data_IF_242381965353
#
_entry.id   IF_242381965353
#
_cell.length_a   1.000
_cell.length_b   1.000
_cell.length_c   1.000
_cell.angle_alpha   90.00
_cell.angle_beta   90.00
_cell.angle_gamma   90.00
#
_symmetry.space_group_name_H-M   'P 1'
#
loop_
_entity.id
_entity.type
_entity.pdbx_description
1 polymer ?
#
# COMPACT_ATOMS: atom_id res chain seq x y z
N UNK A 1 -19.34 -22.87 -16.76
CA UNK A 1 -18.37 -22.36 -16.67
C UNK A 1 -18.63 -20.70 -16.00
N UNK A 2 -18.49 -21.07 -14.63
CA UNK A 2 -18.43 -20.05 -13.69
C UNK A 2 -17.43 -18.65 -14.05
N UNK A 3 -18.32 -17.73 -14.39
CA UNK A 3 -17.57 -16.60 -14.71
C UNK A 3 -16.74 -15.84 -13.53
N UNK A 4 -15.53 -15.56 -13.13
CA UNK A 4 -15.06 -14.81 -12.16
C UNK A 4 -15.13 -13.72 -12.07
N UNK A 5 -16.52 -13.25 -12.48
CA UNK A 5 -17.02 -11.37 -12.37
C UNK A 5 -17.79 -11.85 -10.77
N UNK A 6 -18.44 -12.69 -10.22
CA UNK A 6 -18.90 -12.77 -8.93
C UNK A 6 -18.43 -13.54 -7.96
N UNK A 7 -17.15 -13.36 -7.61
CA UNK A 7 -16.56 -14.83 -6.96
C UNK A 7 -16.70 -13.74 -5.65
N UNK A 8 -17.66 -14.27 -4.34
CA UNK A 8 -17.13 -14.16 -3.10
C UNK A 8 -16.49 -14.95 -2.06
N UNK A 9 -15.90 -14.93 -1.16
CA UNK A 9 -15.37 -15.89 -0.53
C UNK A 9 -15.95 -17.22 0.01
N UNK A 10 -17.50 -16.71 0.13
CA UNK A 10 -18.37 -18.24 0.05
C UNK A 10 -18.69 -18.60 -0.78
N UNK A 11 -18.22 -18.50 -2.13
CA UNK A 11 -18.95 -19.16 -3.24
C UNK A 11 -17.85 -19.43 -4.13
N UNK A 12 -16.78 -19.40 -3.85
CA UNK A 12 -15.27 -19.99 -4.87
C UNK A 12 -14.02 -20.58 -4.20
N UNK A 13 -13.85 -21.46 -5.39
CA UNK A 13 -12.57 -22.52 -4.43
C UNK A 13 -11.53 -21.76 -4.81
N UNK A 14 -10.50 -22.08 -4.18
CA UNK A 14 -8.90 -21.67 -4.04
C UNK A 14 -8.32 -21.79 -5.52
N UNK A 15 -8.79 -23.09 -6.66
CA UNK A 15 -8.50 -23.31 -7.88
C UNK A 15 -8.74 -22.31 -8.73
N UNK A 16 -9.78 -21.35 -8.59
CA UNK A 16 -10.20 -19.77 -9.32
C UNK A 16 -9.33 -18.57 -8.81
N UNK A 17 -8.56 -18.84 -8.27
CA UNK A 17 -7.75 -17.59 -7.90
C UNK A 17 -6.53 -17.50 -9.04
N UNK A 18 -6.77 -16.16 -10.04
CA UNK A 18 -5.54 -15.44 -10.69
C UNK A 18 -4.43 -16.33 -10.86
N UNK A 19 -3.67 -16.64 -9.72
CA UNK A 19 -2.26 -17.44 -9.15
C UNK A 19 -2.23 -18.27 -8.16
N UNK A 20 -3.31 -19.14 -7.98
CA UNK A 20 -3.32 -20.54 -7.44
C UNK A 20 -3.09 -20.56 -6.11
N UNK A 21 -3.32 -19.55 -5.42
CA UNK A 21 -3.84 -19.28 -4.07
C UNK A 21 -4.67 -18.45 -3.47
N UNK A 22 -5.18 -19.06 -2.11
CA UNK A 22 -6.29 -18.27 -1.55
C UNK A 22 -5.89 -17.47 -0.77
N UNK A 23 -7.10 -16.12 -1.04
CA UNK A 23 -6.64 -14.89 -0.38
C UNK A 23 -6.83 -15.76 0.74
N UNK A 24 -6.52 -15.67 2.37
CA UNK A 24 -6.54 -15.28 3.68
C UNK A 24 -7.53 -14.36 4.12
N UNK A 25 -8.56 -14.31 4.29
CA UNK A 25 -9.67 -13.71 4.54
C UNK A 25 -8.78 -13.16 5.85
N UNK A 26 -8.81 -14.31 7.37
CA UNK A 26 -8.17 -13.68 8.48
C UNK A 26 -7.25 -13.20 8.40
N UNK A 27 -5.97 -13.38 7.53
CA UNK A 27 -5.01 -12.50 8.03
C UNK A 27 -5.37 -11.33 7.52
N UNK A 28 -6.10 -10.91 6.35
CA UNK A 28 -6.38 -9.31 5.95
C UNK A 28 -7.13 -8.88 6.63
N UNK A 29 -8.19 -9.41 7.57
CA UNK A 29 -8.79 -8.32 8.55
C UNK A 29 -7.75 -7.86 9.68
N UNK A 30 -7.06 -8.73 10.27
CA UNK A 30 -5.82 -8.75 11.11
C UNK A 30 -5.05 -7.71 11.12
N UNK A 31 -4.62 -7.52 9.56
CA UNK A 31 -3.91 -6.51 9.34
C UNK A 31 -4.46 -5.66 8.86
N UNK A 32 -5.59 -5.23 8.33
CA UNK A 32 -6.83 -4.20 8.73
C UNK A 32 -6.82 -3.38 9.71
N UNK A 33 -7.21 -4.27 10.92
CA UNK A 33 -7.39 -3.60 12.48
C UNK A 33 -5.92 -3.35 12.70
N UNK A 34 -5.13 -3.67 12.71
CA UNK A 34 -3.84 -3.34 13.63
C UNK A 34 -2.92 -1.82 12.81
N UNK A 35 -3.37 -2.05 11.39
CA UNK A 35 -2.36 -0.63 10.69
C UNK A 35 -3.89 0.45 11.01
N UNK A 36 -4.80 0.35 11.03
CA UNK A 36 -5.82 0.96 11.33
C UNK A 36 -5.33 1.27 12.55
N UNK A 37 -5.30 0.81 13.45
CA UNK A 37 -4.71 0.99 14.85
C UNK A 37 -3.94 2.29 14.94
N UNK A 38 -2.73 1.78 14.07
CA UNK A 38 -1.40 2.73 13.74
C UNK A 38 -1.75 3.69 13.46
N UNK A 39 -2.85 3.75 12.71
CA UNK A 39 -3.00 4.94 11.94
C UNK A 39 -3.37 6.25 12.45
N UNK A 40 -4.71 5.75 13.48
CA UNK A 40 -4.69 6.78 14.86
C UNK A 40 -4.38 6.78 15.95
N UNK A 41 -2.89 5.99 16.10
CA UNK A 41 -1.73 6.07 17.23
C UNK A 41 -0.86 7.27 16.61
N UNK A 42 -1.03 7.00 15.48
CA UNK A 42 0.06 8.32 14.44
C UNK A 42 -0.73 9.73 14.71
N UNK A 43 -1.92 9.50 13.95
CA UNK A 43 -2.57 11.01 14.15
C UNK A 43 -2.41 11.32 15.61
N UNK A 44 -2.93 11.12 16.52
CA UNK A 44 -2.78 11.64 17.94
C UNK A 44 -1.57 12.16 18.62
N UNK A 45 -0.33 11.22 18.25
CA UNK A 45 1.16 11.39 18.52
C UNK A 45 1.58 12.55 17.63
N UNK A 46 1.28 12.49 16.39
CA UNK A 46 1.90 13.70 15.53
C UNK A 46 1.27 15.59 15.82
N UNK A 47 -0.22 15.24 16.02
CA UNK A 47 -0.96 16.53 16.87
C UNK A 47 -0.01 16.63 18.00
N UNK A 48 -0.13 15.61 19.06
CA UNK A 48 0.47 15.84 20.45
C UNK A 48 2.67 16.87 20.13
N UNK A 49 2.98 16.36 19.20
CA UNK A 49 4.72 16.65 18.68
C UNK A 49 4.56 17.58 18.29
N UNK A 50 3.49 17.75 17.49
CA UNK A 50 3.52 19.13 15.74
C UNK A 50 4.74 18.72 14.72
N UNK A 51 4.83 17.18 14.79
CA UNK A 51 6.04 16.91 13.80
C UNK A 51 5.15 16.73 12.37
N UNK A 52 4.39 18.04 11.87
CA UNK A 52 3.84 17.61 10.63
C UNK A 52 3.96 16.85 9.59
N UNK A 53 5.04 16.88 9.05
CA UNK A 53 5.77 16.38 7.82
C UNK A 53 6.28 14.59 7.76
N UNK A 54 6.59 14.39 9.27
CA UNK A 54 6.59 13.29 9.42
C UNK A 54 5.27 12.81 10.06
N UNK A 55 4.33 13.14 10.48
CA UNK A 55 2.89 12.53 10.75
C UNK A 55 2.39 12.52 9.50
N UNK A 56 2.15 13.41 8.70
CA UNK A 56 1.82 13.16 7.02
C UNK A 56 1.81 11.55 6.62
N UNK A 57 3.89 11.66 6.69
CA UNK A 57 3.99 10.70 6.25
C UNK A 57 3.45 9.36 6.01
N UNK A 58 3.70 9.22 7.64
CA UNK A 58 3.16 7.84 8.44
C UNK A 58 1.73 7.49 8.14
N UNK A 59 0.84 8.68 8.56
CA UNK A 59 -0.77 8.66 8.11
C UNK A 59 -1.00 8.39 6.87
N UNK A 60 0.07 8.84 5.75
CA UNK A 60 -0.36 8.36 4.24
C UNK A 60 -0.04 7.29 3.96
N UNK A 61 1.18 6.87 4.62
CA UNK A 61 1.71 5.01 4.38
C UNK A 61 0.75 4.27 4.53
N UNK A 62 0.38 4.56 6.44
CA UNK A 62 -1.04 3.67 7.27
C UNK A 62 -2.37 3.44 6.19
N UNK A 63 -2.53 4.56 5.65
CA UNK A 63 -3.74 4.87 4.87
C UNK A 63 -3.65 4.25 3.57
N UNK A 64 -2.72 4.28 2.75
CA UNK A 64 -2.61 3.11 1.42
C UNK A 64 -2.40 1.63 2.37
N UNK A 65 -1.88 0.98 3.33
CA UNK A 65 -2.12 0.26 3.64
C UNK A 65 -3.44 -0.56 4.12
N UNK A 66 -4.18 0.51 4.89
CA UNK A 66 -5.91 -0.10 5.09
C UNK A 66 -6.38 -0.19 4.00
N UNK A 67 -5.99 1.03 3.13
CA UNK A 67 -7.06 0.78 1.55
C UNK A 67 -7.04 -0.09 0.79
N UNK A 68 -5.23 -0.81 0.88
CA UNK A 68 -5.11 -2.15 0.36
C UNK A 68 -5.60 -3.24 0.78
N UNK A 69 -5.85 -3.65 2.22
CA UNK A 69 -6.29 -4.41 2.73
C UNK A 69 -7.93 -4.92 2.60
N UNK A 70 -8.39 -3.59 2.74
CA UNK A 70 -9.76 -3.39 2.42
C UNK A 70 -10.38 -3.60 1.14
N UNK A 71 -9.65 -3.30 -0.02
CA UNK A 71 -10.03 -3.45 -1.29
C UNK A 71 -9.84 -5.43 -1.47
N UNK A 72 -9.06 -5.48 -0.65
CA UNK A 72 -8.98 -7.14 -0.86
C UNK A 72 -9.89 -8.02 0.06
N UNK A 73 -10.22 -7.60 1.05
CA UNK A 73 -11.57 -8.40 2.29
C UNK A 73 -12.92 -7.81 1.71
N UNK A 74 -13.22 -6.69 1.34
CA UNK A 74 -14.31 -6.31 0.89
C UNK A 74 -14.63 -5.67 -0.33
N UNK A 75 -13.80 -5.91 -1.68
CA UNK A 75 -13.78 -5.44 -2.90
C UNK A 75 -14.94 -6.32 -3.52
N UNK A 76 -15.60 -6.49 -4.65
CA UNK A 76 -16.31 -7.13 -5.75
C UNK A 76 -15.85 -8.12 -5.97
N UNK A 77 -14.32 -7.52 -6.04
CA UNK A 77 -13.32 -9.19 -6.62
C UNK A 77 -12.16 -9.38 -6.22
N UNK A 78 -11.75 -10.29 -4.72
CA UNK A 78 -10.72 -10.66 -3.90
C UNK A 78 -9.72 -11.41 -5.12
N UNK A 79 -10.40 -12.05 -6.16
CA UNK A 79 -9.63 -13.06 -6.97
C UNK A 79 -9.00 -12.41 -8.76
N UNK A 80 -9.50 -11.71 -8.88
CA UNK A 80 -9.12 -10.55 -9.93
C UNK A 80 -7.89 -10.11 -9.82
N UNK A 81 -7.40 -10.42 -10.55
CA UNK A 81 -5.85 -9.67 -11.03
C UNK A 81 -5.59 -8.12 -11.02
N UNK A 82 -6.84 -7.06 -11.34
CA UNK A 82 -6.37 -5.97 -10.63
C UNK A 82 -6.30 -5.85 -9.35
N UNK A 83 -7.34 -6.38 -8.38
CA UNK A 83 -7.59 -6.34 -7.35
C UNK A 83 -5.92 -6.90 -6.41
N UNK A 84 -5.08 -7.61 -6.83
CA UNK A 84 -4.24 -8.39 -6.22
C UNK A 84 -3.21 -7.25 -6.79
N UNK A 85 -3.08 -6.70 -8.16
CA UNK A 85 -1.86 -5.47 -8.08
C UNK A 85 -2.48 -4.30 -7.57
N UNK A 86 -3.55 -3.68 -7.28
CA UNK A 86 -3.37 -2.81 -6.47
C UNK A 86 -3.22 -2.83 -5.08
N UNK A 87 -3.83 -4.30 -4.51
CA UNK A 87 -3.20 -4.46 -3.56
C UNK A 87 -1.97 -4.66 -3.23
N UNK A 88 -0.70 -4.73 -4.13
CA UNK A 88 0.48 -4.76 -3.49
C UNK A 88 1.33 -3.45 -3.71
N UNK A 89 1.16 -2.44 -5.36
CA UNK A 89 1.19 -1.21 -5.02
C UNK A 89 0.63 -0.45 -3.87
N UNK A 90 -0.10 -0.81 -3.67
CA UNK A 90 -0.36 0.62 -2.35
C UNK A 90 0.50 -0.29 -1.35
N UNK A 91 0.56 -1.47 -0.69
CA UNK A 91 1.48 -1.54 0.34
C UNK A 91 3.19 -1.26 -0.10
N UNK A 92 3.71 -1.19 -1.67
CA UNK A 92 4.74 -1.31 -1.86
C UNK A 92 5.20 0.80 -1.49
N UNK A 93 3.89 1.51 -1.66
CA UNK A 93 3.94 2.80 -1.47
C UNK A 93 3.80 3.33 -0.78
N UNK A 94 3.09 2.48 0.29
CA UNK A 94 2.94 3.21 2.09
C UNK A 94 4.15 2.35 2.76
N UNK A 95 4.50 1.11 2.20
CA UNK A 95 5.65 1.12 3.66
C UNK A 95 7.04 1.64 2.76
N UNK A 96 7.49 2.67 1.54
CA UNK A 96 8.49 3.47 1.05
C UNK A 96 8.08 5.09 1.85
N UNK A 97 7.18 5.05 1.92
CA UNK A 97 6.24 6.35 2.70
C UNK A 97 6.53 5.84 4.86
N UNK A 98 6.19 5.11 5.00
CA UNK A 98 6.14 4.92 6.37
C UNK A 98 7.92 4.88 6.57
N UNK A 99 8.88 4.52 5.62
CA UNK A 99 10.50 3.97 5.76
C UNK A 99 11.00 5.59 6.08
N UNK A 100 10.43 6.91 4.74
CA UNK A 100 11.12 8.17 4.95
C UNK A 100 10.11 8.88 6.17
N UNK A 101 9.06 8.87 6.70
CA UNK A 101 8.82 9.01 8.04
C UNK A 101 9.57 8.59 9.27
N UNK A 102 9.77 7.33 9.35
CA UNK A 102 10.41 6.88 10.19
C UNK A 102 12.13 7.84 10.01
N UNK A 103 12.55 7.80 9.06
CA UNK A 103 13.62 8.02 8.77
C UNK A 103 13.98 10.05 9.34
N UNK A 104 12.72 10.59 8.60
CA UNK A 104 12.81 11.64 9.33
C UNK A 104 12.60 11.92 11.16
N UNK A 105 12.20 11.38 11.63
CA UNK A 105 12.07 11.58 13.08
C UNK A 105 13.53 10.90 13.46
N UNK A 106 14.03 9.82 13.01
CA UNK A 106 15.12 9.89 13.53
C UNK A 106 16.14 10.88 12.94
N UNK A 107 16.39 11.12 11.84
CA UNK A 107 17.89 12.35 11.66
C UNK A 107 17.28 13.94 12.24
N UNK A 108 15.92 13.93 12.79
CA UNK A 108 15.63 14.56 13.99
C UNK A 108 16.31 14.60 15.15
N UNK A 109 16.67 13.76 15.43
CA UNK A 109 16.91 12.99 16.94
C UNK A 109 18.44 13.05 16.65
N UNK A 110 18.84 12.71 15.84
CA UNK A 110 20.55 12.09 15.71
C UNK A 110 21.32 13.38 15.17
N UNK A 111 20.39 14.35 14.70
CA UNK A 111 20.98 15.60 13.83
C UNK A 111 21.99 16.51 15.02
N UNK A 112 21.97 16.21 16.04
CA UNK A 112 22.45 16.44 17.30
C UNK A 112 24.17 15.69 17.70
N UNK A 113 23.95 14.60 17.11
CA UNK A 113 25.47 13.69 16.87
C UNK A 113 25.91 12.84 15.52
N UNK A 114 25.00 12.90 14.34
CA UNK A 114 25.90 12.64 13.27
C UNK A 114 25.84 13.43 12.06
N UNK A 115 26.57 13.11 11.28
CA UNK A 115 26.67 14.51 9.89
C UNK A 115 25.66 13.81 8.94
N UNK A 116 24.93 15.16 8.67
CA UNK A 116 23.76 15.57 8.20
C UNK A 116 23.77 14.90 6.16
N UNK A 117 24.78 14.21 6.24
CA UNK A 117 25.26 13.95 4.61
C UNK A 117 24.52 12.29 4.82
N UNK A 118 25.20 11.72 5.90
CA UNK A 118 24.20 9.95 5.77
C UNK A 118 22.64 10.42 5.68
N UNK A 119 22.00 11.17 6.34
CA UNK A 119 20.49 12.09 6.22
C UNK A 119 19.86 12.17 4.73
N UNK A 120 20.80 12.80 3.87
CA UNK A 120 20.23 13.32 2.58
C UNK A 120 20.36 12.18 1.73
N UNK A 121 21.28 10.78 1.71
CA UNK A 121 21.49 9.86 0.47
C UNK A 121 20.10 9.02 1.05
N UNK A 122 19.59 8.32 1.98
CA UNK A 122 18.58 7.59 2.37
C UNK A 122 17.04 7.94 2.12
N UNK A 123 17.13 9.48 2.16
CA UNK A 123 15.75 10.09 1.73
C UNK A 123 15.71 10.23 0.40
N UNK A 124 16.62 10.43 -0.42
CA UNK A 124 16.79 10.46 -1.85
C UNK A 124 16.70 8.82 -2.53
N UNK A 125 17.38 7.72 -1.72
CA UNK A 125 16.84 6.48 -2.36
C UNK A 125 15.75 6.20 -1.77
N UNK A 126 14.93 6.51 -1.12
CA UNK A 126 13.63 6.39 -0.69
C UNK A 126 12.62 6.79 -1.50
N UNK A 127 12.83 8.17 -1.83
CA UNK A 127 12.21 8.96 -2.75
C UNK A 127 12.24 8.40 -4.36
N UNK A 128 13.64 7.90 -4.77
CA UNK A 128 13.64 7.27 -5.89
C UNK A 128 12.74 6.37 -6.21
N UNK A 129 12.62 5.47 -5.32
CA UNK A 129 12.10 4.18 -5.20
C UNK A 129 10.30 4.48 -5.04
N UNK A 130 9.81 5.58 -4.22
CA UNK A 130 8.15 5.87 -4.34
C UNK A 130 8.14 6.42 -5.75
N UNK A 131 8.81 7.05 -6.81
CA UNK A 131 8.86 7.27 -7.53
C UNK A 131 8.86 6.38 -8.67
N UNK A 132 9.57 4.82 -8.75
CA UNK A 132 10.10 4.25 -9.72
C UNK A 132 8.61 3.61 -9.37
N UNK A 133 7.82 3.19 -8.44
CA UNK A 133 6.50 2.69 -7.78
C UNK A 133 5.57 3.13 -8.49
N UNK A 134 5.34 4.76 -8.59
CA UNK A 134 4.44 5.37 -9.25
C UNK A 134 4.36 5.34 -10.62
N UNK A 135 5.43 5.01 -11.29
CA UNK A 135 5.90 5.16 -12.86
C UNK A 135 4.98 3.81 -13.32
N UNK A 136 5.76 2.57 -12.43
CA UNK A 136 5.43 1.23 -12.77
C UNK A 136 3.81 1.19 -12.81
N UNK A 137 2.84 2.13 -11.24
CA UNK A 137 1.61 1.88 -11.66
C UNK A 137 0.66 2.81 -12.54
N UNK A 138 1.17 4.15 -13.21
CA UNK A 138 1.05 4.73 -14.38
C UNK A 138 1.05 4.22 -15.89
N UNK A 139 2.13 3.04 -15.80
CA UNK A 139 2.22 1.91 -17.19
C UNK A 139 1.09 0.95 -16.83
N UNK A 140 0.78 0.33 -15.84
CA UNK A 140 -0.22 -0.03 -15.37
C UNK A 140 -1.74 0.26 -15.95
N UNK A 141 -1.91 1.49 -15.86
CA UNK A 141 -3.23 1.87 -15.92
C UNK A 141 -3.65 1.37 -17.44
N UNK A 142 -2.16 2.47 -18.58
CA UNK A 142 -2.03 2.18 -20.07
C UNK A 142 -2.49 0.38 -20.58
N UNK A 143 -1.42 -0.36 -19.67
CA UNK A 143 -1.76 -1.72 -20.10
C UNK A 143 -3.44 -2.55 -20.49
N UNK A 144 -3.92 -1.53 -18.81
CA UNK A 144 -5.11 -2.18 -19.10
C UNK A 144 -6.37 -1.06 -20.34
N UNK A 145 -5.97 -0.06 -20.41
CA UNK A 145 -6.71 0.81 -21.19
C UNK A 145 -6.65 0.12 -22.53
N UNK A 146 -5.92 -0.44 -22.68
CA UNK A 146 -5.35 -1.09 -24.12
C UNK A 146 -5.92 -2.10 -24.41
N UNK A 147 -6.00 -3.29 -23.22
CA UNK A 147 -6.37 -3.92 -23.13
C UNK A 147 -8.03 -4.62 -22.97
N UNK A 148 -8.94 -3.28 -22.57
CA UNK A 148 -10.32 -2.91 -22.12
C UNK A 148 -10.64 -2.63 -24.07
N UNK A 149 -9.89 -1.68 -24.92
CA UNK A 149 -10.32 -1.54 -26.17
C UNK A 149 -10.14 -2.88 -26.90
N UNK A 150 -9.09 -3.62 -26.67
CA UNK A 150 -8.95 -4.88 -27.57
C UNK A 150 -10.30 -5.84 -27.42
N UNK A 151 -11.45 -5.57 -26.42
CA UNK A 151 -12.51 -6.63 -25.70
C UNK A 151 -14.09 -5.69 -26.28
N UNK A 152 -13.95 -4.50 -26.85
CA UNK A 152 -14.78 -3.73 -27.59
C UNK A 152 -15.25 -3.78 -29.02
N UNK A 153 -13.33 -3.99 -29.61
CA UNK A 153 -13.78 -4.48 -31.21
C UNK A 153 -13.62 -5.87 -31.39
#
# INVERSE_FOLDING_TARGET
MVSTQECTFATCDASLSSFGYEPNNATSEAFLAIFGLLFFAHLIQGWRHRKVVVTFLMVAGHFLFTFAFFERSFGNNPYGQGTFITWLFCQLIGSSAILLGIYLASSSMLSTYTDKIFGLRLAIITATLILSELTICGLQDDDLFIRKERRLA
#
